data_IF_108655535341
#
_entry.id   IF_108655535341
#
_cell.length_a   1.000
_cell.length_b   1.000
_cell.length_c   1.000
_cell.angle_alpha   90.00
_cell.angle_beta   90.00
_cell.angle_gamma   90.00
#
_symmetry.space_group_name_H-M   'P 1'
#
loop_
_entity.id
_entity.type
_entity.pdbx_description
1 polymer ?
2 branched ?
3 non-polymer ?
4 water ?
#
# COMPACT_ATOMS: atom_id res chain seq x y z
N UNK A 2 7.97 0.63 -7.07
CA UNK A 2 8.45 1.83 -7.75
C UNK A 2 7.33 2.84 -7.77
N UNK A 3 6.11 2.33 -7.75
CA UNK A 3 4.95 3.20 -7.75
C UNK A 3 3.96 2.75 -6.68
N UNK A 4 3.56 3.69 -5.84
CA UNK A 4 2.60 3.46 -4.77
C UNK A 4 1.51 4.48 -5.02
N UNK A 5 0.28 4.14 -4.64
CA UNK A 5 -0.83 5.03 -4.89
C UNK A 5 -2.02 4.56 -4.06
N UNK A 6 -2.69 5.50 -3.40
CA UNK A 6 -3.83 5.16 -2.57
C UNK A 6 -4.73 6.36 -2.36
N UNK A 7 -6.01 6.09 -2.09
CA UNK A 7 -6.96 7.17 -1.87
C UNK A 7 -8.02 6.88 -0.84
N UNK A 8 -8.25 7.85 0.03
CA UNK A 8 -9.27 7.73 1.07
C UNK A 8 -10.32 8.79 0.82
N UNK A 9 -11.41 8.45 0.14
CA UNK A 9 -12.44 9.46 -0.10
C UNK A 9 -12.89 9.97 1.27
N UNK A 10 -12.81 9.08 2.25
CA UNK A 10 -13.19 9.39 3.62
C UNK A 10 -12.44 8.45 4.55
N UNK A 11 -12.55 8.70 5.85
CA UNK A 11 -11.88 7.92 6.88
C UNK A 11 -12.84 7.20 7.82
N UNK A 12 -13.41 6.05 7.40
CA UNK A 12 -14.34 5.29 8.25
C UNK A 12 -13.73 4.92 9.60
N UNK A 13 -14.41 4.08 10.35
CA UNK A 13 -13.90 3.70 11.66
C UNK A 13 -12.92 2.54 11.57
N UNK A 14 -12.99 1.76 10.49
CA UNK A 14 -12.09 0.62 10.37
C UNK A 14 -10.90 0.81 9.43
N UNK A 15 -9.90 1.57 9.90
CA UNK A 15 -8.72 1.78 9.07
C UNK A 15 -7.62 0.81 9.47
N UNK A 16 -7.08 0.11 8.48
CA UNK A 16 -6.03 -0.89 8.72
C UNK A 16 -4.64 -0.43 8.28
N UNK A 17 -4.57 0.60 7.45
CA UNK A 17 -3.28 1.10 6.93
C UNK A 17 -2.84 2.47 7.45
N UNK A 18 -3.23 2.80 8.67
CA UNK A 18 -2.80 4.08 9.24
C UNK A 18 -2.12 3.87 10.59
N UNK A 19 -0.93 4.44 10.71
CA UNK A 19 -0.17 4.33 11.93
C UNK A 19 -0.53 5.51 12.79
N UNK A 20 -1.49 5.31 13.67
CA UNK A 20 -1.94 6.36 14.57
C UNK A 20 -0.94 6.62 15.66
N UNK A 21 -0.50 7.88 15.76
CA UNK A 21 0.45 8.28 16.78
C UNK A 21 -0.16 9.48 17.50
N UNK A 22 0.19 9.65 18.77
CA UNK A 22 -0.34 10.78 19.52
C UNK A 22 -1.82 10.57 19.82
N UNK A 23 -2.64 11.61 19.62
CA UNK A 23 -4.06 11.51 19.90
C UNK A 23 -4.94 11.37 18.66
N UNK A 24 -4.31 11.33 17.49
CA UNK A 24 -5.05 11.20 16.24
C UNK A 24 -5.92 9.96 16.22
N UNK A 25 -7.22 10.14 16.03
CA UNK A 25 -8.17 9.04 15.96
C UNK A 25 -9.22 9.34 14.88
N UNK A 26 -10.15 8.43 14.67
CA UNK A 26 -11.18 8.67 13.66
C UNK A 26 -12.54 9.00 14.25
N UNK A 27 -13.21 9.99 13.65
CA UNK A 27 -14.54 10.41 14.10
C UNK A 27 -15.24 11.13 12.96
N UNK A 28 -16.46 10.71 12.66
CA UNK A 28 -17.24 11.29 11.58
C UNK A 28 -16.55 11.01 10.25
N UNK A 29 -16.08 9.77 10.15
CA UNK A 29 -15.36 9.27 8.98
C UNK A 29 -14.29 10.23 8.53
N UNK A 30 -13.55 10.74 9.50
CA UNK A 30 -12.47 11.68 9.26
C UNK A 30 -11.42 11.50 10.35
N UNK A 31 -10.22 12.03 10.11
CA UNK A 31 -9.14 11.90 11.07
C UNK A 31 -8.99 13.11 11.95
N UNK A 32 -9.20 12.91 13.24
CA UNK A 32 -9.07 13.97 14.21
C UNK A 32 -7.62 13.95 14.67
N UNK A 33 -6.74 14.53 13.85
CA UNK A 33 -5.33 14.58 14.18
C UNK A 33 -5.14 15.10 15.59
N UNK A 34 -5.87 16.16 15.94
CA UNK A 34 -5.81 16.72 17.28
C UNK A 34 -7.01 16.15 18.02
N UNK A 35 -6.95 16.07 19.35
CA UNK A 35 -8.11 15.48 20.02
C UNK A 35 -9.26 16.41 20.35
N UNK A 36 -10.46 15.81 20.35
CA UNK A 36 -11.67 16.53 20.65
C UNK A 36 -12.34 15.83 21.83
N UNK A 37 -13.31 16.50 22.42
CA UNK A 37 -14.03 15.96 23.55
C UNK A 37 -15.22 15.12 23.14
N UNK A 38 -15.95 14.60 24.12
CA UNK A 38 -17.12 13.76 23.86
C UNK A 38 -18.18 14.52 23.07
N UNK A 39 -18.02 15.84 23.02
CA UNK A 39 -18.95 16.70 22.30
C UNK A 39 -18.36 17.04 20.95
N UNK A 40 -17.14 16.56 20.70
CA UNK A 40 -16.48 16.80 19.43
C UNK A 40 -15.80 18.15 19.31
N UNK A 41 -15.49 18.77 20.45
CA UNK A 41 -14.84 20.08 20.46
C UNK A 41 -13.35 19.97 20.73
N UNK A 42 -12.54 20.80 20.07
CA UNK A 42 -11.09 20.77 20.27
C UNK A 42 -10.74 21.08 21.71
N UNK A 43 -9.60 20.56 22.16
CA UNK A 43 -9.12 20.78 23.51
C UNK A 43 -7.68 21.25 23.48
N UNK A 44 -7.09 21.41 24.66
CA UNK A 44 -5.71 21.88 24.76
C UNK A 44 -4.67 20.77 24.91
N UNK A 45 -3.40 21.18 25.00
CA UNK A 45 -2.27 20.26 25.14
C UNK A 45 -2.46 18.96 24.35
N UNK A 46 -2.22 18.99 23.05
CA UNK A 46 -2.38 17.79 22.25
C UNK A 46 -1.75 17.84 20.86
N UNK A 47 -1.20 16.70 20.44
CA UNK A 47 -0.57 16.55 19.14
C UNK A 47 -1.00 15.19 18.59
N UNK A 48 -1.16 15.11 17.27
CA UNK A 48 -1.56 13.85 16.67
C UNK A 48 -1.11 13.73 15.23
N UNK A 49 -0.70 12.53 14.82
CA UNK A 49 -0.25 12.31 13.45
C UNK A 49 -0.72 10.96 12.98
N UNK A 50 -0.66 10.72 11.68
CA UNK A 50 -1.02 9.44 11.10
C UNK A 50 -0.02 9.15 9.96
N UNK A 51 0.16 7.87 9.66
CA UNK A 51 1.09 7.49 8.60
C UNK A 51 0.49 6.35 7.82
N UNK A 52 0.86 6.27 6.54
CA UNK A 52 0.36 5.21 5.69
C UNK A 52 1.36 4.07 5.81
N UNK A 53 0.94 2.98 6.43
CA UNK A 53 1.76 1.80 6.65
C UNK A 53 2.81 1.59 5.56
N UNK A 54 2.33 1.38 4.33
CA UNK A 54 3.22 1.15 3.21
C UNK A 54 4.16 2.32 3.02
N UNK A 55 5.45 2.02 3.01
CA UNK A 55 6.47 3.03 2.84
C UNK A 55 6.49 3.44 1.38
N UNK A 56 6.93 4.65 1.11
CA UNK A 56 6.98 5.16 -0.25
C UNK A 56 8.43 5.31 -0.65
N UNK A 57 8.79 4.74 -1.79
CA UNK A 57 10.17 4.82 -2.25
C UNK A 57 10.29 6.18 -2.94
N UNK A 58 10.86 7.15 -2.22
CA UNK A 58 10.99 8.51 -2.72
C UNK A 58 12.06 8.77 -3.76
N UNK A 59 13.08 7.91 -3.80
CA UNK A 59 14.16 8.03 -4.77
C UNK A 59 15.04 6.80 -4.69
N UNK A 60 15.95 6.62 -5.62
CA UNK A 60 16.80 5.44 -5.63
C UNK A 60 18.21 5.72 -6.11
N UNK A 61 19.11 5.91 -5.16
CA UNK A 61 20.51 6.19 -5.45
C UNK A 61 21.06 5.16 -6.44
N UNK A 62 20.46 3.98 -6.44
CA UNK A 62 20.89 2.92 -7.34
C UNK A 62 20.64 3.35 -8.79
N UNK A 63 19.39 3.38 -9.19
CA UNK A 63 19.01 3.80 -10.55
C UNK A 63 19.05 5.33 -10.58
N UNK A 64 19.60 5.91 -9.52
CA UNK A 64 19.72 7.35 -9.40
C UNK A 64 18.38 8.04 -9.67
N UNK A 65 17.29 7.27 -9.60
CA UNK A 65 15.95 7.81 -9.83
C UNK A 65 15.33 8.55 -8.65
N UNK A 66 14.37 9.41 -8.96
CA UNK A 66 13.67 10.18 -7.96
C UNK A 66 12.19 9.98 -8.19
N UNK A 67 11.44 9.76 -7.12
CA UNK A 67 10.01 9.54 -7.23
C UNK A 67 9.26 10.83 -7.55
N UNK A 68 8.36 10.73 -8.52
CA UNK A 68 7.53 11.85 -8.93
C UNK A 68 6.14 11.60 -8.34
N UNK A 69 5.89 12.14 -7.15
CA UNK A 69 4.60 11.89 -6.52
C UNK A 69 3.57 13.00 -6.62
N UNK A 70 2.56 12.91 -5.78
CA UNK A 70 1.47 13.87 -5.77
C UNK A 70 0.56 13.54 -4.60
N UNK A 71 0.17 14.55 -3.82
CA UNK A 71 -0.68 14.30 -2.68
C UNK A 71 -1.75 15.34 -2.50
N UNK A 72 -3.01 14.92 -2.59
CA UNK A 72 -4.11 15.84 -2.39
C UNK A 72 -4.83 15.46 -1.11
N UNK A 73 -5.59 16.41 -0.56
CA UNK A 73 -6.31 16.16 0.68
C UNK A 73 -7.10 17.39 1.10
N UNK A 74 -7.97 17.20 2.07
CA UNK A 74 -8.79 18.31 2.56
C UNK A 74 -8.97 18.25 4.07
N UNK A 75 -9.03 19.43 4.68
CA UNK A 75 -9.25 19.53 6.11
C UNK A 75 -9.97 20.83 6.44
N UNK A 76 -10.58 20.85 7.60
CA UNK A 76 -11.28 22.02 8.08
C UNK A 76 -10.77 22.22 9.51
N UNK A 77 -11.00 23.39 10.09
CA UNK A 77 -10.53 23.61 11.44
C UNK A 77 -11.56 24.35 12.29
N UNK A 78 -12.05 23.72 13.34
CA UNK A 78 -13.02 24.35 14.21
C UNK A 78 -12.54 24.53 15.65
N UNK A 79 -12.89 25.68 16.21
CA UNK A 79 -12.51 26.03 17.57
C UNK A 79 -13.45 27.13 18.04
N UNK A 80 -13.80 27.13 19.34
CA UNK A 80 -14.68 28.17 19.87
C UNK A 80 -13.88 29.46 19.90
N UNK A 81 -12.55 29.30 19.84
CA UNK A 81 -11.60 30.41 19.87
C UNK A 81 -11.51 31.15 18.56
N UNK A 82 -11.20 32.43 18.63
CA UNK A 82 -11.07 33.25 17.43
C UNK A 82 -9.64 33.12 16.96
N UNK A 83 -8.74 32.78 17.88
CA UNK A 83 -7.33 32.63 17.53
C UNK A 83 -6.88 31.17 17.63
N UNK A 84 -7.76 30.25 17.29
CA UNK A 84 -7.40 28.84 17.36
C UNK A 84 -6.03 28.60 16.77
N UNK A 85 -5.32 27.61 17.30
CA UNK A 85 -3.98 27.26 16.83
C UNK A 85 -3.83 25.74 17.02
N UNK A 86 -2.72 25.14 16.58
CA UNK A 86 -1.60 25.81 15.92
C UNK A 86 -1.53 25.47 14.43
N UNK A 87 -2.16 24.35 14.05
CA UNK A 87 -2.15 23.96 12.66
C UNK A 87 -1.93 22.49 12.32
N UNK A 88 -2.22 22.16 11.07
CA UNK A 88 -2.07 20.81 10.55
C UNK A 88 -0.97 20.91 9.51
N UNK A 89 -0.24 19.82 9.28
CA UNK A 89 0.85 19.82 8.31
C UNK A 89 1.13 18.47 7.68
N UNK A 90 1.10 18.43 6.34
CA UNK A 90 1.40 17.21 5.59
C UNK A 90 2.91 17.05 5.64
N UNK A 91 3.39 15.81 5.76
CA UNK A 91 4.83 15.64 5.81
C UNK A 91 5.35 14.31 5.31
N UNK A 92 6.66 14.22 5.18
CA UNK A 92 7.30 13.00 4.72
C UNK A 92 8.58 12.85 5.53
N UNK A 93 8.56 11.94 6.50
CA UNK A 93 9.71 11.68 7.35
C UNK A 93 10.15 10.23 7.18
N UNK A 94 11.29 9.84 7.77
CA UNK A 94 11.72 8.45 7.61
C UNK A 94 10.66 7.54 8.23
N UNK A 95 10.63 6.27 7.82
CA UNK A 95 9.68 5.26 8.28
C UNK A 95 9.55 5.07 9.79
N UNK A 96 10.59 5.40 10.54
CA UNK A 96 10.58 5.23 11.99
C UNK A 96 10.15 6.46 12.78
N UNK A 97 10.05 7.61 12.09
CA UNK A 97 9.67 8.85 12.75
C UNK A 97 8.41 8.65 13.60
N UNK A 98 8.44 9.22 14.78
CA UNK A 98 7.33 9.15 15.72
C UNK A 98 7.32 10.48 16.45
N UNK A 99 6.15 11.02 16.71
CA UNK A 99 6.02 12.32 17.39
C UNK A 99 7.21 12.67 18.27
N UNK A 100 7.97 13.71 17.89
CA UNK A 100 9.14 14.16 18.66
C UNK A 100 8.73 14.60 20.06
N UNK A 101 9.63 14.44 21.03
CA UNK A 101 9.33 14.81 22.42
C UNK A 101 9.15 16.31 22.65
N UNK A 102 8.16 16.64 23.48
CA UNK A 102 7.87 18.03 23.76
C UNK A 102 7.67 18.82 22.48
N UNK A 103 7.03 18.20 21.50
CA UNK A 103 6.80 18.85 20.21
C UNK A 103 5.38 19.36 20.12
N UNK A 104 4.81 19.77 21.24
CA UNK A 104 3.46 20.28 21.24
C UNK A 104 3.46 21.66 20.59
N UNK A 105 2.65 22.57 21.10
CA UNK A 105 2.60 23.92 20.56
C UNK A 105 2.71 24.02 19.04
N UNK A 106 3.42 25.04 18.58
CA UNK A 106 3.58 25.25 17.15
C UNK A 106 4.53 24.27 16.48
N UNK A 107 5.06 23.33 17.25
CA UNK A 107 5.98 22.34 16.69
C UNK A 107 5.22 21.34 15.86
N UNK A 108 3.90 21.53 15.79
CA UNK A 108 3.02 20.67 15.02
C UNK A 108 3.27 19.18 15.22
N UNK A 109 4.10 18.83 16.20
CA UNK A 109 4.40 17.44 16.43
C UNK A 109 5.36 16.97 15.35
N UNK A 110 5.95 17.93 14.66
CA UNK A 110 6.89 17.64 13.59
C UNK A 110 8.32 18.05 13.91
N UNK A 111 8.49 18.89 14.93
CA UNK A 111 9.84 19.33 15.29
C UNK A 111 10.09 19.38 16.78
N UNK A 112 11.27 18.91 17.17
CA UNK A 112 11.67 18.93 18.57
C UNK A 112 12.15 20.36 18.78
N UNK A 113 12.19 20.82 20.04
CA UNK A 113 12.65 22.20 20.28
C UNK A 113 14.01 22.49 19.65
CA UNK A 122 15.41 15.52 11.48
C UNK A 122 15.05 15.54 10.00
N UNK A 123 15.31 14.43 9.30
CA UNK A 123 15.00 14.34 7.88
C UNK A 123 13.49 14.35 7.68
N UNK A 124 12.96 15.45 7.16
CA UNK A 124 11.53 15.56 6.94
C UNK A 124 11.17 16.76 6.07
N UNK A 125 10.17 16.59 5.22
CA UNK A 125 9.70 17.68 4.40
C UNK A 125 8.28 17.86 4.87
N UNK A 126 7.77 19.08 4.80
CA UNK A 126 6.41 19.30 5.24
C UNK A 126 5.77 20.54 4.68
N UNK A 127 4.47 20.42 4.45
CA UNK A 127 3.67 21.53 3.96
C UNK A 127 2.76 21.80 5.15
N UNK A 128 3.11 22.82 5.91
CA UNK A 128 2.32 23.16 7.09
C UNK A 128 1.38 24.33 6.89
N UNK A 129 0.22 24.24 7.54
CA UNK A 129 -0.78 25.31 7.47
C UNK A 129 -0.89 25.86 8.89
N UNK A 130 0.03 26.76 9.25
CA UNK A 130 0.03 27.35 10.58
C UNK A 130 -1.08 28.36 10.75
N UNK A 131 -1.85 28.21 11.81
CA UNK A 131 -2.93 29.15 12.09
C UNK A 131 -2.54 30.00 13.28
N UNK A 132 -1.59 29.52 14.08
CA UNK A 132 -1.17 30.24 15.29
C UNK A 132 -0.45 31.56 15.09
N UNK A 133 -0.13 32.19 16.21
CA UNK A 133 0.55 33.48 16.22
C UNK A 133 1.88 33.48 15.49
N UNK A 140 7.60 34.57 8.55
CA UNK A 140 6.25 34.07 8.28
C UNK A 140 5.17 35.05 8.73
N UNK A 141 5.39 36.34 8.48
CA UNK A 141 4.43 37.38 8.87
C UNK A 141 3.72 36.97 10.15
N UNK A 142 4.37 37.19 11.31
CA UNK A 142 3.86 36.84 12.64
C UNK A 142 2.44 37.32 12.94
N UNK A 143 1.66 37.52 11.89
CA UNK A 143 0.28 37.96 12.01
C UNK A 143 -0.64 36.90 11.41
N UNK A 144 -0.99 37.11 10.14
CA UNK A 144 -1.88 36.21 9.42
C UNK A 144 -1.28 34.81 9.29
N UNK A 145 -2.14 33.78 9.34
CA UNK A 145 -1.68 32.39 9.23
C UNK A 145 -0.91 32.21 7.94
N UNK A 146 -0.10 31.18 7.87
CA UNK A 146 0.69 30.96 6.66
C UNK A 146 0.84 29.49 6.35
N UNK A 147 0.91 29.18 5.06
CA UNK A 147 1.11 27.83 4.62
C UNK A 147 2.61 27.80 4.34
N UNK A 148 3.35 27.02 5.11
CA UNK A 148 4.78 26.98 4.91
C UNK A 148 5.37 25.64 4.52
N UNK A 149 6.52 25.71 3.89
CA UNK A 149 7.24 24.52 3.46
C UNK A 149 8.41 24.34 4.39
N UNK A 150 8.41 23.26 5.16
CA UNK A 150 9.48 23.00 6.11
C UNK A 150 10.37 21.88 5.62
N UNK A 151 11.52 22.24 5.07
CA UNK A 151 12.47 21.25 4.59
C UNK A 151 13.41 20.92 5.73
N UNK A 152 13.39 19.67 6.14
CA UNK A 152 14.22 19.19 7.24
C UNK A 152 14.00 20.03 8.49
N UNK A 153 15.10 20.54 9.03
CA UNK A 153 15.05 21.36 10.24
C UNK A 153 14.69 22.82 10.00
N UNK A 154 15.06 23.34 8.84
CA UNK A 154 14.77 24.73 8.49
C UNK A 154 13.25 24.83 8.29
N UNK A 155 12.54 25.24 9.34
CA UNK A 155 11.09 25.35 9.25
C UNK A 155 10.66 26.57 8.46
N UNK A 156 9.82 26.34 7.46
CA UNK A 156 9.32 27.41 6.60
C UNK A 156 10.45 28.15 5.92
N UNK A 157 10.91 27.61 4.79
CA UNK A 157 11.98 28.24 4.02
C UNK A 157 11.28 28.99 2.89
N UNK A 158 9.95 28.87 2.88
CA UNK A 158 9.11 29.49 1.85
C UNK A 158 7.67 29.38 2.33
N UNK A 159 6.98 30.52 2.48
CA UNK A 159 5.59 30.50 2.94
C UNK A 159 4.74 31.53 2.22
N UNK A 160 3.44 31.49 2.50
CA UNK A 160 2.51 32.43 1.90
C UNK A 160 1.37 32.64 2.87
N UNK A 161 1.03 33.90 3.12
CA UNK A 161 -0.06 34.21 4.04
C UNK A 161 -1.25 33.34 3.65
N UNK A 162 -2.01 32.91 4.66
CA UNK A 162 -3.14 32.03 4.46
C UNK A 162 -4.36 32.48 5.26
N UNK A 163 -5.56 32.05 4.86
CA UNK A 163 -6.78 32.44 5.56
C UNK A 163 -7.50 31.29 6.24
N UNK A 164 -7.48 31.31 7.56
CA UNK A 164 -8.17 30.28 8.34
C UNK A 164 -9.67 30.61 8.29
N UNK A 165 -10.48 29.63 7.90
CA UNK A 165 -11.92 29.80 7.83
C UNK A 165 -12.63 28.70 8.59
N UNK A 166 -12.78 28.91 9.89
CA UNK A 166 -13.41 27.94 10.78
C UNK A 166 -14.53 27.13 10.13
N UNK A 167 -14.42 25.81 10.20
CA UNK A 167 -15.44 24.94 9.64
C UNK A 167 -15.45 24.75 8.15
N UNK A 168 -14.58 25.46 7.44
CA UNK A 168 -14.52 25.33 5.98
C UNK A 168 -13.39 24.40 5.53
N UNK A 169 -13.74 23.51 4.60
CA UNK A 169 -12.79 22.56 4.07
C UNK A 169 -11.77 23.27 3.19
N UNK A 170 -10.54 22.77 3.20
CA UNK A 170 -9.47 23.34 2.40
C UNK A 170 -8.88 22.23 1.53
N UNK A 171 -9.14 22.27 0.24
CA UNK A 171 -8.61 21.26 -0.66
C UNK A 171 -7.16 21.62 -0.96
N UNK A 172 -6.25 20.67 -0.76
CA UNK A 172 -4.82 20.90 -0.98
C UNK A 172 -4.21 19.88 -1.93
N UNK A 173 -3.31 20.36 -2.80
CA UNK A 173 -2.64 19.50 -3.76
C UNK A 173 -1.13 19.70 -3.76
N UNK A 174 -0.44 18.99 -2.88
CA UNK A 174 1.01 19.09 -2.80
C UNK A 174 1.59 18.17 -3.88
N UNK A 175 2.48 18.70 -4.71
CA UNK A 175 3.08 17.88 -5.77
C UNK A 175 4.58 18.07 -5.95
N UNK A 176 5.28 16.97 -6.12
CA UNK A 176 6.71 17.03 -6.34
C UNK A 176 7.03 16.40 -7.69
N UNK A 177 7.96 17.03 -8.40
CA UNK A 177 8.38 16.56 -9.70
C UNK A 177 9.90 16.57 -9.75
N UNK A 178 10.52 15.38 -9.84
CA UNK A 178 11.97 15.19 -9.89
C UNK A 178 12.60 15.84 -11.11
N UNK A 179 11.78 16.14 -12.12
CA UNK A 179 12.22 16.74 -13.35
C UNK A 179 12.65 18.20 -13.18
N UNK A 180 12.11 18.85 -12.14
CA UNK A 180 12.45 20.24 -11.83
C UNK A 180 12.67 20.36 -10.33
N UNK A 181 12.39 19.27 -9.61
CA UNK A 181 12.52 19.23 -8.16
C UNK A 181 11.62 20.26 -7.50
N UNK A 182 10.63 20.71 -8.24
CA UNK A 182 9.72 21.72 -7.74
C UNK A 182 8.59 21.10 -6.92
N UNK A 183 8.50 21.49 -5.66
CA UNK A 183 7.47 21.02 -4.73
C UNK A 183 6.40 22.12 -4.78
N UNK A 184 5.22 21.83 -5.35
CA UNK A 184 4.18 22.85 -5.44
C UNK A 184 2.97 22.53 -4.56
N UNK A 185 2.48 23.55 -3.88
CA UNK A 185 1.32 23.42 -3.00
C UNK A 185 0.23 24.39 -3.51
N UNK A 186 -0.98 23.88 -3.66
CA UNK A 186 -2.12 24.69 -4.12
C UNK A 186 -3.34 24.49 -3.22
N UNK A 187 -3.50 25.34 -2.22
CA UNK A 187 -4.63 25.22 -1.31
C UNK A 187 -5.77 26.16 -1.68
N UNK A 188 -6.93 25.59 -1.99
CA UNK A 188 -8.07 26.42 -2.38
C UNK A 188 -9.32 26.16 -1.55
N UNK A 189 -10.23 27.12 -1.58
CA UNK A 189 -11.50 27.03 -0.86
C UNK A 189 -12.69 26.87 -1.78
N UNK A 190 -13.87 26.77 -1.18
CA UNK A 190 -15.12 26.61 -1.91
C UNK A 190 -15.36 27.76 -2.88
N UNK A 191 -15.22 28.98 -2.36
CA UNK A 191 -15.43 30.19 -3.15
C UNK A 191 -14.41 30.35 -4.28
N UNK A 192 -13.44 29.44 -4.35
CA UNK A 192 -12.44 29.52 -5.39
C UNK A 192 -11.12 30.14 -4.93
N UNK A 193 -11.15 30.84 -3.79
CA UNK A 193 -9.95 31.48 -3.24
C UNK A 193 -8.85 30.46 -3.31
N UNK A 194 -7.71 30.86 -3.86
CA UNK A 194 -6.60 29.95 -4.03
C UNK A 194 -5.29 30.44 -3.45
N UNK A 195 -4.56 29.55 -2.81
CA UNK A 195 -3.27 29.87 -2.23
C UNK A 195 -2.27 28.91 -2.84
N UNK A 196 -1.06 29.39 -3.12
CA UNK A 196 -0.07 28.51 -3.68
C UNK A 196 1.35 28.89 -3.31
N UNK A 197 2.19 27.88 -3.30
CA UNK A 197 3.59 28.06 -2.97
C UNK A 197 4.34 26.88 -3.55
N UNK A 198 5.61 27.08 -3.90
CA UNK A 198 6.40 25.99 -4.47
C UNK A 198 7.89 26.28 -4.30
N UNK A 199 8.53 25.44 -3.50
CA UNK A 199 9.95 25.61 -3.25
C UNK A 199 10.79 24.50 -3.85
N UNK A 200 11.88 24.90 -4.49
CA UNK A 200 12.81 23.96 -5.12
C UNK A 200 13.31 23.02 -4.04
N UNK A 201 13.36 21.72 -4.33
CA UNK A 201 13.81 20.79 -3.31
C UNK A 201 14.37 19.45 -3.79
N UNK A 202 15.69 19.32 -3.75
CA UNK A 202 16.37 18.10 -4.15
C UNK A 202 16.18 17.02 -3.07
N UNK A 203 14.93 16.62 -2.86
CA UNK A 203 14.55 15.63 -1.88
C UNK A 203 15.63 14.65 -1.45
N UNK A 204 16.46 14.20 -2.40
CA UNK A 204 17.53 13.27 -2.07
C UNK A 204 18.40 13.83 -0.96
N UNK A 205 18.53 15.15 -0.97
CA UNK A 205 19.34 15.86 0.01
C UNK A 205 18.87 15.73 1.47
N UNK A 206 17.57 15.58 1.70
CA UNK A 206 17.10 15.51 3.08
C UNK A 206 16.37 14.24 3.52
N UNK A 207 15.85 13.47 2.57
CA UNK A 207 15.12 12.25 2.91
C UNK A 207 15.71 10.95 2.38
N UNK A 208 15.68 9.88 3.21
CA UNK A 208 16.22 8.59 2.79
C UNK A 208 15.39 8.08 1.62
N UNK A 209 15.90 7.09 0.90
CA UNK A 209 15.17 6.54 -0.23
C UNK A 209 13.76 6.12 0.18
N UNK A 210 13.66 5.40 1.29
CA UNK A 210 12.34 4.96 1.76
C UNK A 210 11.76 5.86 2.84
N UNK A 211 10.60 6.41 2.56
CA UNK A 211 9.94 7.28 3.51
C UNK A 211 8.50 6.86 3.69
N UNK A 212 7.83 7.52 4.63
CA UNK A 212 6.42 7.29 4.87
C UNK A 212 5.74 8.64 4.74
N UNK A 213 4.48 8.65 4.35
CA UNK A 213 3.74 9.90 4.22
C UNK A 213 2.63 9.91 5.23
N UNK A 214 2.14 11.10 5.55
CA UNK A 214 1.06 11.22 6.51
C UNK A 214 0.92 12.65 6.96
N UNK A 215 0.10 12.88 7.97
CA UNK A 215 -0.11 14.24 8.48
C UNK A 215 0.19 14.36 9.96
N UNK A 216 0.11 15.59 10.44
CA UNK A 216 0.34 15.89 11.84
C UNK A 216 -0.29 17.25 12.15
N UNK A 217 -0.61 17.47 13.41
CA UNK A 217 -1.23 18.72 13.85
C UNK A 217 -1.08 18.82 15.35
N UNK A 218 -1.48 19.94 15.92
CA UNK A 218 -1.39 20.11 17.35
C UNK A 218 -1.99 21.41 17.84
N UNK A 219 -2.15 21.50 19.15
CA UNK A 219 -2.70 22.68 19.80
C UNK A 219 -2.26 22.67 21.26
N UNK A 220 -1.65 23.77 21.68
CA UNK A 220 -1.20 23.87 23.06
C UNK A 220 -2.27 24.57 23.88
N UNK A 221 -2.08 25.86 24.14
CA UNK A 221 -3.05 26.62 24.90
C UNK A 221 -4.19 27.13 24.04
N UNK A 222 -3.94 27.29 22.74
CA UNK A 222 -4.98 27.70 21.80
C UNK A 222 -5.19 26.47 20.94
N UNK A 223 -6.44 26.06 20.78
CA UNK A 223 -6.74 24.86 20.03
C UNK A 223 -7.69 25.06 18.85
N UNK A 224 -8.10 23.92 18.30
CA UNK A 224 -9.02 23.83 17.18
C UNK A 224 -9.05 22.36 16.77
N UNK A 225 -9.94 22.03 15.83
CA UNK A 225 -10.07 20.65 15.37
C UNK A 225 -9.38 20.47 14.03
N UNK A 226 -8.41 19.56 13.98
CA UNK A 226 -7.71 19.30 12.74
C UNK A 226 -8.30 18.03 12.16
N UNK A 227 -9.24 18.22 11.25
CA UNK A 227 -9.94 17.12 10.63
C UNK A 227 -9.49 16.84 9.20
N UNK A 228 -8.81 15.71 9.03
CA UNK A 228 -8.37 15.28 7.71
C UNK A 228 -9.59 14.53 7.21
N UNK A 229 -10.25 15.08 6.19
CA UNK A 229 -11.46 14.49 5.65
C UNK A 229 -11.26 13.56 4.46
N UNK A 230 -10.12 13.67 3.81
CA UNK A 230 -9.84 12.83 2.65
C UNK A 230 -8.36 12.92 2.32
N UNK A 231 -7.86 11.96 1.55
CA UNK A 231 -6.45 11.97 1.18
C UNK A 231 -6.10 11.01 0.07
N UNK A 232 -5.56 11.54 -1.02
CA UNK A 232 -5.14 10.74 -2.16
C UNK A 232 -3.65 10.97 -2.35
N UNK A 233 -2.92 9.92 -2.69
CA UNK A 233 -1.49 10.02 -2.86
C UNK A 233 -1.05 9.02 -3.92
N UNK A 234 -0.05 9.42 -4.71
CA UNK A 234 0.51 8.57 -5.75
C UNK A 234 1.98 8.93 -5.89
N UNK A 235 2.82 7.92 -6.05
CA UNK A 235 4.24 8.15 -6.21
C UNK A 235 4.81 7.15 -7.18
N UNK A 236 5.66 7.62 -8.10
CA UNK A 236 6.28 6.76 -9.10
C UNK A 236 7.70 7.22 -9.38
N UNK A 237 8.66 6.34 -9.22
CA UNK A 237 10.06 6.67 -9.46
C UNK A 237 10.28 6.98 -10.94
N UNK A 238 11.13 7.96 -11.22
CA UNK A 238 11.43 8.35 -12.61
C UNK A 238 12.93 8.59 -12.90
N UNK A 239 13.24 8.79 -14.17
CA UNK A 239 14.59 9.06 -14.61
C UNK A 239 14.72 10.51 -15.06
N UNK B 2 -9.97 3.27 0.28
CA UNK B 2 -10.94 2.65 -0.61
C UNK B 2 -10.15 2.18 -1.82
N UNK B 3 -9.25 3.03 -2.26
CA UNK B 3 -8.42 2.74 -3.42
C UNK B 3 -6.97 2.51 -3.02
N UNK B 4 -6.34 1.55 -3.71
CA UNK B 4 -4.94 1.19 -3.46
C UNK B 4 -4.30 0.58 -4.70
N UNK B 5 -3.09 1.03 -5.02
CA UNK B 5 -2.38 0.52 -6.18
C UNK B 5 -0.89 0.47 -5.83
N UNK B 6 -0.19 -0.51 -6.36
CA UNK B 6 1.24 -0.63 -6.10
C UNK B 6 1.85 -1.56 -7.13
N UNK B 7 3.06 -1.26 -7.56
CA UNK B 7 3.68 -2.12 -8.54
C UNK B 7 5.17 -2.33 -8.44
N UNK B 8 5.62 -3.51 -8.84
CA UNK B 8 7.03 -3.83 -8.83
C UNK B 8 7.43 -4.31 -10.23
N UNK B 9 7.89 -3.39 -11.08
CA UNK B 9 8.31 -3.82 -12.41
C UNK B 9 9.45 -4.82 -12.20
N UNK B 10 10.09 -4.72 -11.03
CA UNK B 10 11.16 -5.63 -10.66
C UNK B 10 11.20 -5.75 -9.13
N UNK B 11 11.91 -6.75 -8.63
CA UNK B 11 11.99 -6.98 -7.19
C UNK B 11 13.32 -6.79 -6.47
N UNK B 12 13.89 -5.58 -6.47
CA UNK B 12 15.16 -5.35 -5.79
C UNK B 12 15.16 -5.75 -4.30
N UNK B 13 16.35 -6.01 -3.77
CA UNK B 13 16.56 -6.45 -2.38
C UNK B 13 16.05 -5.60 -1.21
N UNK B 14 16.35 -4.30 -1.22
CA UNK B 14 15.93 -3.40 -0.14
C UNK B 14 14.40 -3.22 -0.04
N UNK B 15 13.67 -4.32 -0.12
CA UNK B 15 12.21 -4.24 -0.03
C UNK B 15 11.77 -3.73 1.29
N UNK B 16 10.53 -3.23 1.33
CA UNK B 16 9.98 -2.68 2.55
C UNK B 16 8.49 -2.93 2.71
N UNK B 17 7.75 -2.98 1.61
CA UNK B 17 6.30 -3.19 1.71
C UNK B 17 5.86 -4.64 1.50
N UNK B 18 6.78 -5.59 1.67
CA UNK B 18 6.44 -6.98 1.46
C UNK B 18 6.69 -7.82 2.70
N UNK B 19 5.67 -8.56 3.11
CA UNK B 19 5.79 -9.41 4.29
C UNK B 19 6.31 -10.82 3.99
N UNK B 20 7.61 -10.94 3.69
CA UNK B 20 8.21 -12.24 3.39
C UNK B 20 7.87 -13.29 4.43
N UNK B 21 7.50 -14.49 3.97
CA UNK B 21 7.16 -15.61 4.86
C UNK B 21 7.87 -16.87 4.36
N UNK B 22 8.34 -17.70 5.28
CA UNK B 22 9.02 -18.93 4.88
C UNK B 22 10.41 -18.68 4.32
N UNK B 23 10.80 -19.48 3.32
CA UNK B 23 12.10 -19.33 2.71
C UNK B 23 12.11 -18.12 1.78
N UNK B 24 10.97 -17.45 1.68
CA UNK B 24 10.84 -16.29 0.81
C UNK B 24 11.90 -15.24 1.06
N UNK B 25 12.45 -14.69 -0.03
CA UNK B 25 13.46 -13.65 0.05
C UNK B 25 13.80 -13.15 -1.34
N UNK B 26 14.67 -12.16 -1.41
CA UNK B 26 15.07 -11.60 -2.70
C UNK B 26 16.46 -11.95 -3.16
N UNK B 27 16.55 -12.36 -4.42
CA UNK B 27 17.81 -12.70 -5.03
C UNK B 27 17.70 -12.31 -6.50
N UNK B 28 18.72 -11.63 -6.99
CA UNK B 28 18.76 -11.22 -8.38
C UNK B 28 17.52 -10.42 -8.74
N UNK B 29 17.19 -9.46 -7.90
CA UNK B 29 16.04 -8.60 -8.11
C UNK B 29 14.76 -9.39 -8.41
N UNK B 30 14.43 -10.29 -7.51
CA UNK B 30 13.25 -11.12 -7.67
C UNK B 30 12.91 -11.72 -6.32
N UNK B 31 11.82 -12.45 -6.27
CA UNK B 31 11.39 -13.07 -5.03
C UNK B 31 11.36 -14.58 -5.19
N UNK B 32 12.15 -15.27 -4.38
CA UNK B 32 12.17 -16.72 -4.45
C UNK B 32 11.22 -17.27 -3.39
N UNK B 33 9.97 -17.49 -3.78
CA UNK B 33 8.99 -18.03 -2.85
C UNK B 33 9.59 -19.32 -2.31
N UNK B 34 10.21 -20.08 -3.19
CA UNK B 34 10.85 -21.33 -2.80
C UNK B 34 12.33 -21.06 -2.64
N UNK B 35 12.94 -21.74 -1.66
CA UNK B 35 14.35 -21.61 -1.35
C UNK B 35 15.18 -21.94 -2.60
N UNK B 36 16.43 -21.50 -2.63
CA UNK B 36 17.33 -21.75 -3.75
C UNK B 36 18.78 -21.74 -3.29
N UNK B 37 19.53 -22.80 -3.55
CA UNK B 37 20.92 -22.85 -3.08
C UNK B 37 21.78 -21.69 -3.56
N UNK B 38 23.07 -21.74 -3.23
CA UNK B 38 24.03 -20.68 -3.57
C UNK B 38 24.20 -20.44 -5.06
N UNK B 39 24.07 -21.50 -5.85
CA UNK B 39 24.24 -21.40 -7.28
C UNK B 39 22.96 -20.98 -7.98
N UNK B 40 21.90 -20.76 -7.20
CA UNK B 40 20.65 -20.34 -7.76
C UNK B 40 19.62 -21.43 -7.96
N UNK B 41 20.05 -22.69 -7.99
CA UNK B 41 19.13 -23.81 -8.18
C UNK B 41 18.25 -24.04 -6.96
N UNK B 42 17.03 -24.55 -7.18
CA UNK B 42 16.06 -24.82 -6.11
C UNK B 42 16.48 -25.99 -5.23
N UNK B 43 16.02 -26.00 -3.98
CA UNK B 43 16.32 -27.11 -3.07
C UNK B 43 15.02 -27.88 -2.85
N UNK B 44 14.99 -28.74 -1.86
CA UNK B 44 13.78 -29.52 -1.60
C UNK B 44 13.18 -29.19 -0.24
N UNK B 45 11.92 -29.59 -0.07
CA UNK B 45 11.20 -29.36 1.19
C UNK B 45 11.26 -27.88 1.55
N UNK B 46 10.94 -27.03 0.58
CA UNK B 46 10.95 -25.59 0.77
C UNK B 46 9.59 -24.96 0.46
N UNK B 47 9.23 -23.95 1.22
CA UNK B 47 7.97 -23.25 1.04
C UNK B 47 8.11 -21.83 1.56
N UNK B 48 7.46 -20.90 0.89
CA UNK B 48 7.53 -19.52 1.33
C UNK B 48 6.44 -18.69 0.67
N UNK B 49 6.09 -17.58 1.30
CA UNK B 49 5.07 -16.73 0.73
C UNK B 49 5.46 -15.29 0.98
N UNK B 50 4.74 -14.38 0.36
CA UNK B 50 4.98 -12.96 0.57
C UNK B 50 3.63 -12.30 0.41
N UNK B 51 3.41 -11.30 1.24
CA UNK B 51 2.16 -10.54 1.21
C UNK B 51 2.59 -9.10 1.05
N UNK B 52 1.65 -8.24 0.72
CA UNK B 52 1.96 -6.83 0.58
C UNK B 52 1.60 -6.24 1.95
N UNK B 53 2.48 -5.44 2.51
CA UNK B 53 2.26 -4.83 3.82
C UNK B 53 0.85 -4.27 3.98
N UNK B 54 0.53 -3.24 3.22
CA UNK B 54 -0.79 -2.63 3.29
C UNK B 54 -1.87 -3.66 2.96
N UNK B 55 -2.96 -3.61 3.70
CA UNK B 55 -4.08 -4.53 3.51
C UNK B 55 -4.98 -3.93 2.47
N UNK B 56 -5.67 -4.78 1.73
CA UNK B 56 -6.58 -4.27 0.71
C UNK B 56 -8.01 -4.37 1.21
N UNK B 57 -8.74 -3.27 1.11
CA UNK B 57 -10.12 -3.25 1.54
C UNK B 57 -10.90 -3.99 0.47
N UNK B 58 -10.99 -5.31 0.64
CA UNK B 58 -11.70 -6.15 -0.30
C UNK B 58 -13.10 -5.63 -0.52
N UNK B 59 -13.92 -5.65 0.52
CA UNK B 59 -15.28 -5.15 0.37
C UNK B 59 -15.76 -4.43 1.62
N UNK B 60 -17.02 -3.98 1.59
CA UNK B 60 -17.58 -3.26 2.73
C UNK B 60 -19.09 -3.39 2.79
N UNK B 61 -19.58 -4.08 3.82
CA UNK B 61 -21.01 -4.28 4.00
C UNK B 61 -21.78 -2.97 4.20
N UNK B 62 -21.25 -2.11 5.05
CA UNK B 62 -21.87 -0.82 5.36
C UNK B 62 -22.24 0.01 4.14
N UNK B 63 -21.68 -0.30 2.98
CA UNK B 63 -21.96 0.48 1.79
C UNK B 63 -22.24 -0.42 0.58
N UNK B 64 -22.47 -1.71 0.84
CA UNK B 64 -22.74 -2.67 -0.22
C UNK B 64 -21.80 -2.45 -1.42
N UNK B 65 -20.51 -2.41 -1.13
CA UNK B 65 -19.51 -2.23 -2.17
C UNK B 65 -18.49 -3.38 -2.15
N UNK B 66 -18.03 -3.79 -3.31
CA UNK B 66 -17.03 -4.84 -3.39
C UNK B 66 -15.89 -4.26 -4.18
N UNK B 67 -14.68 -4.79 -4.00
CA UNK B 67 -13.57 -4.23 -4.72
C UNK B 67 -13.32 -4.82 -6.10
N UNK B 68 -13.27 -3.95 -7.10
CA UNK B 68 -12.98 -4.35 -8.47
C UNK B 68 -11.48 -4.31 -8.49
N UNK B 69 -10.83 -5.42 -8.80
CA UNK B 69 -9.38 -5.38 -8.75
C UNK B 69 -8.64 -6.21 -9.79
N UNK B 70 -7.41 -5.79 -10.04
CA UNK B 70 -6.56 -6.47 -10.97
C UNK B 70 -5.23 -6.80 -10.33
N UNK B 71 -4.69 -7.94 -10.71
CA UNK B 71 -3.43 -8.44 -10.21
C UNK B 71 -2.63 -8.93 -11.41
N UNK B 72 -1.55 -8.24 -11.71
CA UNK B 72 -0.69 -8.65 -12.81
C UNK B 72 0.66 -9.03 -12.22
N UNK B 73 1.18 -10.17 -12.65
CA UNK B 73 2.47 -10.64 -12.15
C UNK B 73 3.10 -11.56 -13.17
N UNK B 74 4.31 -11.99 -12.89
CA UNK B 74 5.02 -12.90 -13.78
C UNK B 74 5.98 -13.75 -12.96
N UNK B 75 6.02 -15.04 -13.27
CA UNK B 75 6.90 -15.96 -12.57
C UNK B 75 7.47 -16.93 -13.58
N UNK B 76 8.70 -17.37 -13.34
CA UNK B 76 9.33 -18.34 -14.20
C UNK B 76 9.78 -19.43 -13.26
N UNK B 77 9.72 -20.68 -13.69
CA UNK B 77 10.09 -21.80 -12.84
C UNK B 77 11.27 -22.57 -13.44
N UNK B 78 12.20 -22.99 -12.59
CA UNK B 78 13.37 -23.73 -13.06
C UNK B 78 13.80 -24.80 -12.07
N UNK B 79 14.30 -25.92 -12.59
CA UNK B 79 14.74 -27.03 -11.76
C UNK B 79 15.28 -28.18 -12.59
N UNK B 80 16.45 -28.71 -12.22
CA UNK B 80 17.06 -29.82 -12.96
C UNK B 80 16.09 -31.00 -13.04
N UNK B 81 15.54 -31.38 -11.88
CA UNK B 81 14.58 -32.48 -11.78
C UNK B 81 13.59 -32.41 -12.94
N UNK B 82 13.65 -33.41 -13.81
CA UNK B 82 12.79 -33.49 -14.99
C UNK B 82 11.38 -32.92 -14.79
N UNK B 83 10.81 -33.12 -13.61
CA UNK B 83 9.47 -32.64 -13.33
C UNK B 83 9.45 -31.74 -12.09
N UNK B 84 9.64 -30.44 -12.32
CA UNK B 84 9.62 -29.48 -11.23
C UNK B 84 8.37 -29.58 -10.39
N UNK B 85 8.37 -28.94 -9.22
CA UNK B 85 7.22 -28.97 -8.32
C UNK B 85 7.40 -27.99 -7.15
N UNK B 86 6.30 -27.59 -6.52
CA UNK B 86 4.94 -28.01 -6.88
C UNK B 86 4.16 -27.00 -7.68
N UNK B 87 4.39 -25.73 -7.38
CA UNK B 87 3.70 -24.66 -8.09
C UNK B 87 3.70 -23.35 -7.33
N UNK B 88 3.36 -22.28 -8.03
CA UNK B 88 3.28 -20.95 -7.43
C UNK B 88 1.79 -20.62 -7.31
N UNK B 89 1.43 -19.54 -6.64
CA UNK B 89 0.02 -19.18 -6.53
C UNK B 89 -0.25 -17.80 -5.95
N UNK B 90 -1.15 -17.08 -6.60
CA UNK B 90 -1.53 -15.75 -6.16
C UNK B 90 -2.74 -15.93 -5.25
N UNK B 91 -2.63 -15.51 -4.00
CA UNK B 91 -3.79 -15.67 -3.13
C UNK B 91 -4.26 -14.38 -2.48
N UNK B 92 -5.43 -14.48 -1.89
CA UNK B 92 -6.04 -13.36 -1.21
C UNK B 92 -6.66 -13.96 0.03
N UNK B 93 -6.08 -13.63 1.19
CA UNK B 93 -6.55 -14.19 2.45
C UNK B 93 -6.67 -13.13 3.51
N UNK B 94 -7.15 -13.50 4.71
CA UNK B 94 -7.28 -12.52 5.78
C UNK B 94 -5.90 -11.92 6.02
N UNK B 95 -5.86 -10.70 6.57
CA UNK B 95 -4.62 -9.97 6.84
C UNK B 95 -3.55 -10.71 7.65
N UNK B 96 -3.98 -11.47 8.65
CA UNK B 96 -3.06 -12.20 9.53
C UNK B 96 -2.63 -13.59 9.05
N UNK B 97 -3.06 -13.96 7.85
CA UNK B 97 -2.72 -15.25 7.28
C UNK B 97 -1.24 -15.55 7.35
N UNK B 98 -0.89 -16.73 7.83
CA UNK B 98 0.51 -17.16 7.91
C UNK B 98 0.56 -18.53 7.28
N UNK B 99 1.75 -19.04 7.00
CA UNK B 99 1.86 -20.37 6.39
C UNK B 99 1.27 -21.42 7.33
N UNK B 100 0.27 -22.17 6.85
CA UNK B 100 -0.39 -23.21 7.63
C UNK B 100 0.57 -24.36 7.93
N UNK B 101 0.69 -24.72 9.20
CA UNK B 101 1.58 -25.81 9.59
C UNK B 101 1.45 -26.99 8.64
N UNK B 102 2.59 -27.42 8.08
CA UNK B 102 2.60 -28.54 7.15
C UNK B 102 1.80 -28.31 5.89
N UNK B 103 1.93 -27.13 5.30
CA UNK B 103 1.21 -26.80 4.07
C UNK B 103 2.18 -26.86 2.91
N UNK B 104 3.36 -27.38 3.15
CA UNK B 104 4.35 -27.50 2.09
C UNK B 104 3.95 -28.50 1.05
N UNK B 105 4.76 -28.62 0.00
CA UNK B 105 4.47 -29.57 -1.06
C UNK B 105 3.30 -29.16 -1.93
N UNK B 106 2.59 -30.16 -2.44
CA UNK B 106 1.45 -29.91 -3.31
C UNK B 106 0.36 -29.02 -2.75
N UNK B 107 0.50 -28.56 -1.52
CA UNK B 107 -0.51 -27.69 -0.95
C UNK B 107 -0.13 -26.24 -1.21
N UNK B 108 1.10 -26.04 -1.67
CA UNK B 108 1.57 -24.71 -2.01
C UNK B 108 1.62 -23.70 -0.88
N UNK B 109 1.93 -24.15 0.33
CA UNK B 109 2.01 -23.24 1.46
C UNK B 109 0.76 -22.42 1.73
N UNK B 110 -0.36 -22.85 1.17
CA UNK B 110 -1.62 -22.14 1.37
C UNK B 110 -2.56 -22.88 2.31
N UNK B 111 -2.82 -24.14 2.00
CA UNK B 111 -3.73 -24.96 2.79
C UNK B 111 -3.04 -26.03 3.61
N UNK B 112 -3.76 -26.57 4.58
CA UNK B 112 -3.27 -27.64 5.44
C UNK B 112 -4.39 -28.64 5.47
N UNK B 113 -4.08 -29.94 5.44
CA UNK B 113 -5.15 -30.93 5.47
C UNK B 113 -6.00 -30.83 6.71
CA UNK B 122 -9.08 -21.99 5.21
C UNK B 122 -10.09 -21.19 4.40
N UNK B 123 -10.04 -19.88 4.63
CA UNK B 123 -10.88 -18.87 4.00
C UNK B 123 -9.98 -18.11 3.03
N UNK B 124 -10.06 -18.47 1.75
CA UNK B 124 -9.15 -17.86 0.75
C UNK B 124 -9.67 -17.91 -0.67
N UNK B 125 -9.03 -17.12 -1.52
CA UNK B 125 -9.32 -17.07 -2.94
C UNK B 125 -7.92 -17.23 -3.51
N UNK B 126 -7.75 -18.05 -4.54
CA UNK B 126 -6.43 -18.22 -5.09
C UNK B 126 -6.42 -18.67 -6.55
N UNK B 127 -5.33 -18.35 -7.23
CA UNK B 127 -5.15 -18.71 -8.62
C UNK B 127 -3.81 -19.42 -8.72
N UNK B 128 -3.78 -20.67 -8.29
CA UNK B 128 -2.56 -21.48 -8.29
C UNK B 128 -2.12 -21.97 -9.67
N UNK B 129 -0.81 -22.09 -9.85
CA UNK B 129 -0.24 -22.58 -11.11
C UNK B 129 0.53 -23.85 -10.79
N UNK B 130 -0.20 -24.94 -10.59
CA UNK B 130 0.40 -26.23 -10.24
C UNK B 130 1.15 -26.94 -11.35
N UNK B 131 1.95 -27.93 -10.95
CA UNK B 131 2.73 -28.73 -11.89
C UNK B 131 3.03 -30.10 -11.29
N UNK B 132 2.35 -30.43 -10.19
CA UNK B 132 2.57 -31.72 -9.53
C UNK B 132 1.56 -32.79 -9.97
N UNK B 133 1.77 -34.02 -9.50
CA UNK B 133 0.90 -35.15 -9.86
C UNK B 133 -0.17 -35.45 -8.82
N UNK B 134 -1.29 -35.97 -9.28
CA UNK B 134 -2.42 -36.33 -8.42
C UNK B 134 -3.12 -37.59 -8.92
N UNK B 135 -2.83 -38.72 -8.28
CA UNK B 135 -3.44 -40.00 -8.67
C UNK B 135 -4.94 -40.09 -8.38
N UNK B 136 -5.65 -38.97 -8.56
CA UNK B 136 -7.08 -38.93 -8.32
C UNK B 136 -7.69 -37.59 -8.70
N UNK B 137 -6.86 -36.70 -9.24
CA UNK B 137 -7.29 -35.37 -9.68
C UNK B 137 -8.73 -35.36 -10.21
N UNK B 138 -9.60 -34.62 -9.53
CA UNK B 138 -11.01 -34.55 -9.90
C UNK B 138 -11.45 -33.26 -10.58
N UNK B 139 -10.50 -32.36 -10.86
CA UNK B 139 -10.85 -31.11 -11.51
C UNK B 139 -9.78 -30.70 -12.52
N UNK B 140 -9.03 -31.69 -13.00
CA UNK B 140 -7.96 -31.46 -13.97
C UNK B 140 -7.52 -32.79 -14.57
N UNK B 141 -6.38 -32.75 -15.25
CA UNK B 141 -5.77 -33.95 -15.84
C UNK B 141 -4.43 -34.03 -15.10
N UNK B 142 -4.37 -34.89 -14.05
CA UNK B 142 -3.18 -35.13 -13.20
C UNK B 142 -1.85 -35.31 -13.93
N UNK B 143 -1.85 -36.19 -14.92
CA UNK B 143 -0.63 -36.44 -15.69
C UNK B 143 -0.36 -35.22 -16.56
N UNK B 144 -0.62 -34.03 -16.01
CA UNK B 144 -0.40 -32.77 -16.71
C UNK B 144 -0.75 -31.61 -15.79
N UNK B 145 0.12 -30.59 -15.70
CA UNK B 145 -0.09 -29.41 -14.84
C UNK B 145 -1.43 -28.72 -15.07
N UNK B 146 -1.67 -27.65 -14.33
CA UNK B 146 -2.93 -26.95 -14.47
C UNK B 146 -2.95 -25.67 -13.69
N UNK B 147 -3.83 -24.77 -14.13
CA UNK B 147 -4.05 -23.49 -13.46
C UNK B 147 -5.37 -23.70 -12.77
N UNK B 148 -5.42 -23.46 -11.46
CA UNK B 148 -6.67 -23.67 -10.75
C UNK B 148 -7.14 -22.52 -9.90
N UNK B 149 -8.45 -22.28 -9.91
CA UNK B 149 -9.06 -21.23 -9.11
C UNK B 149 -9.50 -21.88 -7.81
N UNK B 150 -8.88 -21.47 -6.70
CA UNK B 150 -9.19 -22.02 -5.39
C UNK B 150 -10.08 -21.06 -4.63
N UNK B 151 -11.27 -21.50 -4.24
CA UNK B 151 -12.17 -20.66 -3.47
C UNK B 151 -12.42 -21.35 -2.14
N UNK B 152 -11.99 -20.71 -1.06
CA UNK B 152 -12.17 -21.30 0.26
C UNK B 152 -11.44 -22.65 0.22
N UNK B 153 -11.95 -23.60 1.00
CA UNK B 153 -11.36 -24.94 1.07
C UNK B 153 -11.36 -25.67 -0.26
N UNK B 154 -12.34 -25.34 -1.11
CA UNK B 154 -12.48 -25.97 -2.42
C UNK B 154 -11.34 -25.62 -3.38
N UNK B 155 -10.43 -26.58 -3.57
CA UNK B 155 -9.30 -26.39 -4.46
C UNK B 155 -9.67 -26.62 -5.92
N UNK B 156 -9.13 -25.78 -6.80
CA UNK B 156 -9.36 -25.86 -8.22
C UNK B 156 -10.83 -26.08 -8.55
N UNK B 157 -11.67 -25.16 -8.11
CA UNK B 157 -13.11 -25.25 -8.35
C UNK B 157 -13.37 -25.01 -9.84
N UNK B 158 -12.30 -25.06 -10.62
CA UNK B 158 -12.36 -24.80 -12.04
C UNK B 158 -10.89 -24.74 -12.44
N UNK B 159 -10.49 -25.49 -13.47
CA UNK B 159 -9.10 -25.46 -13.90
C UNK B 159 -9.01 -25.39 -15.41
N UNK B 160 -7.79 -25.26 -15.90
CA UNK B 160 -7.52 -25.20 -17.34
C UNK B 160 -6.14 -25.79 -17.58
N UNK B 161 -6.04 -26.69 -18.56
CA UNK B 161 -4.80 -27.35 -18.89
C UNK B 161 -3.68 -26.34 -19.03
N UNK B 162 -2.51 -26.68 -18.49
CA UNK B 162 -1.37 -25.77 -18.56
C UNK B 162 -0.11 -26.50 -19.00
N UNK B 163 1.00 -25.77 -19.08
CA UNK B 163 2.29 -26.31 -19.50
C UNK B 163 3.40 -25.71 -18.66
N UNK B 164 4.29 -26.56 -18.15
CA UNK B 164 5.40 -26.04 -17.38
C UNK B 164 6.56 -25.84 -18.34
N UNK B 165 6.95 -24.59 -18.56
CA UNK B 165 8.07 -24.31 -19.42
C UNK B 165 9.23 -23.83 -18.57
N UNK B 166 10.20 -24.72 -18.37
CA UNK B 166 11.38 -24.42 -17.56
C UNK B 166 12.04 -23.12 -17.95
N UNK B 167 12.31 -22.29 -16.94
CA UNK B 167 12.98 -21.02 -17.17
C UNK B 167 12.18 -19.94 -17.87
N UNK B 168 11.12 -20.30 -18.58
CA UNK B 168 10.35 -19.28 -19.27
C UNK B 168 9.37 -18.56 -18.36
N UNK B 169 9.31 -17.24 -18.48
CA UNK B 169 8.40 -16.43 -17.68
C UNK B 169 7.00 -16.47 -18.23
N UNK B 170 6.02 -16.40 -17.34
CA UNK B 170 4.61 -16.44 -17.72
C UNK B 170 3.88 -15.21 -17.21
N UNK B 171 3.53 -14.28 -18.11
CA UNK B 171 2.81 -13.10 -17.66
C UNK B 171 1.35 -13.47 -17.39
N UNK B 172 0.89 -13.24 -16.17
CA UNK B 172 -0.48 -13.54 -15.78
C UNK B 172 -1.21 -12.27 -15.36
N UNK B 173 -2.53 -12.30 -15.38
CA UNK B 173 -3.35 -11.15 -14.99
C UNK B 173 -4.66 -11.56 -14.32
N UNK B 174 -4.72 -11.45 -12.99
CA UNK B 174 -5.91 -11.80 -12.24
C UNK B 174 -6.83 -10.59 -12.06
N UNK B 175 -7.95 -10.55 -12.79
CA UNK B 175 -8.87 -9.41 -12.66
C UNK B 175 -10.25 -9.82 -12.16
N UNK B 176 -10.67 -9.24 -11.04
CA UNK B 176 -11.99 -9.53 -10.49
C UNK B 176 -12.91 -8.32 -10.60
N UNK B 177 -14.09 -8.52 -11.19
CA UNK B 177 -15.07 -7.45 -11.34
C UNK B 177 -16.34 -7.79 -10.56
N UNK B 178 -16.59 -7.08 -9.45
CA UNK B 178 -17.74 -7.24 -8.55
C UNK B 178 -19.08 -7.04 -9.23
N UNK B 179 -19.05 -6.33 -10.36
CA UNK B 179 -20.25 -6.05 -11.12
C UNK B 179 -20.78 -7.32 -11.78
N UNK B 180 -20.00 -8.40 -11.64
CA UNK B 180 -20.34 -9.70 -12.21
C UNK B 180 -19.77 -10.81 -11.33
N UNK B 181 -18.88 -10.42 -10.42
CA UNK B 181 -18.23 -11.35 -9.50
C UNK B 181 -17.47 -12.32 -10.38
N UNK B 182 -16.97 -11.80 -11.49
CA UNK B 182 -16.23 -12.59 -12.46
C UNK B 182 -14.72 -12.48 -12.24
N UNK B 183 -14.09 -13.60 -11.90
CA UNK B 183 -12.65 -13.59 -11.68
C UNK B 183 -11.99 -14.21 -12.88
N UNK B 184 -11.23 -13.42 -13.63
CA UNK B 184 -10.53 -13.93 -14.80
C UNK B 184 -9.04 -14.03 -14.55
N UNK B 185 -8.46 -15.06 -15.14
CA UNK B 185 -7.04 -15.31 -15.00
C UNK B 185 -6.49 -15.52 -16.39
N UNK B 186 -5.67 -14.59 -16.86
CA UNK B 186 -5.07 -14.72 -18.18
C UNK B 186 -3.57 -14.82 -18.04
N UNK B 187 -3.04 -16.01 -18.33
CA UNK B 187 -1.61 -16.24 -18.25
C UNK B 187 -1.13 -16.52 -19.66
N UNK B 188 -0.02 -15.90 -20.06
CA UNK B 188 0.50 -16.14 -21.40
C UNK B 188 2.02 -16.12 -21.38
N UNK B 189 2.64 -16.66 -22.42
CA UNK B 189 4.09 -16.69 -22.49
C UNK B 189 4.68 -15.60 -23.38
N UNK B 190 5.93 -15.79 -23.78
CA UNK B 190 6.63 -14.85 -24.63
C UNK B 190 6.21 -14.97 -26.09
N UNK B 191 5.79 -16.17 -26.48
CA UNK B 191 5.40 -16.43 -27.86
C UNK B 191 3.87 -16.52 -28.06
N UNK B 192 3.12 -15.70 -27.35
CA UNK B 192 1.68 -15.72 -27.50
C UNK B 192 0.92 -16.88 -26.87
N UNK B 193 1.61 -17.96 -26.50
CA UNK B 193 0.94 -19.12 -25.89
C UNK B 193 0.02 -18.57 -24.80
N UNK B 194 -1.28 -18.80 -24.96
CA UNK B 194 -2.26 -18.25 -24.03
C UNK B 194 -3.12 -19.26 -23.24
N UNK B 195 -3.12 -19.13 -21.91
CA UNK B 195 -3.90 -20.01 -21.06
C UNK B 195 -4.86 -19.15 -20.25
N UNK B 196 -6.14 -19.50 -20.22
CA UNK B 196 -7.08 -18.72 -19.43
C UNK B 196 -8.15 -19.55 -18.74
N UNK B 197 -8.79 -18.94 -17.74
CA UNK B 197 -9.84 -19.59 -16.97
C UNK B 197 -10.61 -18.53 -16.19
N UNK B 198 -11.94 -18.59 -16.27
CA UNK B 198 -12.79 -17.64 -15.57
C UNK B 198 -13.68 -18.37 -14.58
N UNK B 199 -14.21 -17.65 -13.60
CA UNK B 199 -15.09 -18.28 -12.63
C UNK B 199 -15.79 -17.27 -11.73
N UNK B 200 -17.12 -17.38 -11.74
CA UNK B 200 -17.99 -16.51 -10.95
C UNK B 200 -17.78 -16.75 -9.46
N UNK B 201 -17.23 -15.77 -8.77
CA UNK B 201 -17.00 -15.87 -7.34
C UNK B 201 -17.45 -14.63 -6.60
N UNK B 202 -18.14 -14.82 -5.48
CA UNK B 202 -18.63 -13.71 -4.67
C UNK B 202 -17.62 -13.53 -3.55
N UNK B 203 -16.58 -12.76 -3.84
CA UNK B 203 -15.52 -12.49 -2.89
C UNK B 203 -15.99 -12.30 -1.45
N UNK B 204 -17.20 -11.75 -1.29
CA UNK B 204 -17.76 -11.51 0.03
C UNK B 204 -18.08 -12.78 0.81
N UNK B 205 -18.62 -13.78 0.12
CA UNK B 205 -18.97 -15.02 0.78
C UNK B 205 -17.77 -15.82 1.26
N UNK B 206 -16.55 -15.35 1.00
CA UNK B 206 -15.39 -16.11 1.46
C UNK B 206 -14.21 -15.34 2.06
N UNK B 207 -14.26 -14.02 2.11
CA UNK B 207 -13.16 -13.27 2.71
C UNK B 207 -13.64 -12.06 3.47
N UNK B 208 -12.91 -11.67 4.52
CA UNK B 208 -13.26 -10.51 5.34
C UNK B 208 -13.11 -9.23 4.52
N UNK B 209 -13.93 -8.23 4.84
CA UNK B 209 -13.88 -6.96 4.14
C UNK B 209 -12.45 -6.48 3.92
N UNK B 210 -11.57 -6.79 4.86
CA UNK B 210 -10.17 -6.43 4.74
C UNK B 210 -9.35 -7.70 4.64
N UNK B 211 -8.49 -7.75 3.63
CA UNK B 211 -7.65 -8.92 3.40
C UNK B 211 -6.23 -8.49 3.08
N UNK B 212 -5.41 -9.47 2.69
CA UNK B 212 -4.04 -9.20 2.32
C UNK B 212 -3.86 -9.94 1.01
N UNK B 213 -3.09 -9.37 0.09
CA UNK B 213 -2.87 -10.01 -1.20
C UNK B 213 -1.41 -10.34 -1.47
N UNK B 214 -1.15 -11.54 -1.98
CA UNK B 214 0.23 -11.92 -2.23
C UNK B 214 0.45 -13.29 -2.86
N UNK B 215 1.69 -13.75 -2.84
CA UNK B 215 2.01 -15.03 -3.44
C UNK B 215 2.55 -16.11 -2.52
N UNK B 216 2.43 -17.35 -3.00
CA UNK B 216 2.90 -18.52 -2.28
C UNK B 216 3.33 -19.61 -3.24
N UNK B 217 4.36 -20.35 -2.83
CA UNK B 217 4.88 -21.44 -3.62
C UNK B 217 5.34 -22.50 -2.65
N UNK B 218 5.83 -23.62 -3.17
CA UNK B 218 6.30 -24.70 -2.33
C UNK B 218 6.88 -25.83 -3.15
N UNK B 219 7.69 -26.64 -2.50
CA UNK B 219 8.31 -27.79 -3.13
C UNK B 219 8.50 -28.84 -2.04
N UNK B 220 8.23 -30.08 -2.37
CA UNK B 220 8.40 -31.15 -1.41
C UNK B 220 9.44 -32.11 -1.91
N UNK B 221 9.06 -33.38 -2.01
CA UNK B 221 9.96 -34.41 -2.50
C UNK B 221 10.71 -33.85 -3.71
N UNK B 222 10.00 -33.14 -4.58
CA UNK B 222 10.62 -32.56 -5.76
C UNK B 222 10.60 -31.04 -5.73
N UNK B 223 11.36 -30.43 -6.62
CA UNK B 223 11.47 -28.98 -6.61
C UNK B 223 11.52 -28.22 -7.93
N UNK B 224 11.67 -26.91 -7.78
CA UNK B 224 11.73 -25.97 -8.89
C UNK B 224 11.69 -24.59 -8.27
N UNK B 225 12.20 -23.59 -8.99
CA UNK B 225 12.18 -22.24 -8.46
C UNK B 225 10.83 -21.63 -8.81
N UNK B 226 10.45 -20.59 -8.08
CA UNK B 226 9.17 -19.90 -8.31
C UNK B 226 9.46 -18.42 -8.27
N UNK B 227 10.38 -18.00 -9.11
CA UNK B 227 10.81 -16.63 -9.18
C UNK B 227 9.71 -15.64 -9.54
N UNK B 228 9.39 -14.75 -8.62
CA UNK B 228 8.39 -13.71 -8.88
C UNK B 228 9.23 -12.56 -9.41
N UNK B 229 9.01 -12.20 -10.68
CA UNK B 229 9.78 -11.17 -11.38
C UNK B 229 9.20 -9.76 -11.45
N UNK B 230 7.88 -9.64 -11.50
CA UNK B 230 7.25 -8.34 -11.56
C UNK B 230 5.82 -8.50 -11.08
N UNK B 231 5.21 -7.40 -10.64
CA UNK B 231 3.85 -7.46 -10.13
C UNK B 231 3.23 -6.08 -10.15
N UNK B 232 1.91 -6.06 -10.19
CA UNK B 232 1.15 -4.82 -10.18
C UNK B 232 -0.19 -5.24 -9.64
N UNK B 233 -0.83 -4.36 -8.90
CA UNK B 233 -2.12 -4.71 -8.34
C UNK B 233 -2.92 -3.45 -8.14
N UNK B 234 -4.22 -3.54 -8.40
CA UNK B 234 -5.06 -2.36 -8.20
C UNK B 234 -6.42 -2.82 -7.76
N UNK B 235 -7.00 -2.09 -6.82
CA UNK B 235 -8.31 -2.40 -6.31
C UNK B 235 -8.99 -1.10 -5.97
N UNK B 236 -10.29 -1.03 -6.19
CA UNK B 236 -11.06 0.16 -5.89
C UNK B 236 -12.47 -0.23 -5.52
N UNK B 237 -12.96 0.27 -4.38
CA UNK B 237 -14.31 -0.04 -3.95
C UNK B 237 -15.30 0.60 -4.91
N UNK B 238 -16.25 -0.22 -5.38
CA UNK B 238 -17.29 0.25 -6.30
C UNK B 238 -18.68 -0.08 -5.75
N UNK B 239 -19.62 0.87 -5.90
CA UNK B 239 -20.98 0.67 -5.42
C UNK B 239 -21.63 -0.41 -6.29
N UNK B 240 -22.96 -0.48 -6.27
CA UNK B 240 -23.69 -1.47 -7.04
#
# INVERSE_FOLDING_TARGET
XDSLSFGFPTFPSDQKNLIFQGDAQIKNNAVQLTKTDSNGNPVASTVGRILFSAQVHLWEKSSSRVANFQSQFSFSLKSPLSNGADGIAFFIAPPDTTIPSGSGGGLLGLFAPGTAQNTSANQVIAVEFDTFYAQDSNTWDPNYPHIGIDVNSIRSVKTVKWDRRDGQSLNVLVTFNPSTRNLDVVATYSDGTRYEVSYEVDVRSVLPEWVRVGFSAASGEQYQTHTLESWSFTSTLLYTAQKKGENLALEM
XDSLSFGFPTFPSDQKNLIFQGDAQIKNNAVQLTKTDSNGNPVASTVGRILFSAQVHLWEKSSSRVANFQSQFSFSLKSPLSNGADGIAFFIAPPDTTIPSGSGGGLLGLFAPGTAQNTSANQVIAVEFDTFYAQDSNTWDPNYPHIGIDVNSIRSVKTVKWDRRDGQSLNVLVTFNPSTRNLDVVATYSDGTRYEVSYEVDVRSVLPEWVRVGFSAASGEQYQTHTLESWSFTSTLLYTAQKKGENLALEM
#
